data_IF_031003112658
#
_entry.id   IF_031003112658
#
_cell.length_a   1.000
_cell.length_b   1.000
_cell.length_c   1.000
_cell.angle_alpha   90.00
_cell.angle_beta   90.00
_cell.angle_gamma   90.00
#
_symmetry.space_group_name_H-M   'P 1'
#
loop_
_entity.id
_entity.type
_entity.pdbx_description
1 polymer ?
#
# COMPACT_ATOMS: atom_id res chain seq x y z
N UNK A 1 37.97 -58.19 16.08
CA UNK A 1 39.20 -58.57 15.18
C UNK A 1 40.32 -57.96 16.22
N UNK A 2 40.17 -57.65 17.20
CA UNK A 2 41.93 -57.48 18.07
C UNK A 2 42.22 -58.54 18.70
N UNK A 3 41.53 -59.59 19.39
CA UNK A 3 42.48 -60.69 20.18
C UNK A 3 43.31 -61.46 18.82
N UNK A 4 42.61 -62.01 17.72
CA UNK A 4 43.25 -62.59 16.71
C UNK A 4 44.83 -61.71 16.03
N UNK A 5 44.32 -60.82 15.87
CA UNK A 5 45.57 -60.52 15.88
C UNK A 5 47.02 -60.19 16.66
N UNK A 6 46.43 -59.74 18.07
CA UNK A 6 47.02 -59.86 19.35
C UNK A 6 47.88 -61.28 19.88
N UNK A 7 47.13 -62.56 19.48
CA UNK A 7 47.35 -64.04 19.48
C UNK A 7 48.59 -64.11 18.23
N UNK A 8 48.31 -63.58 17.36
CA UNK A 8 49.41 -63.74 16.17
C UNK A 8 50.54 -63.25 16.80
N UNK A 9 50.67 -62.21 17.18
CA UNK A 9 51.99 -61.49 17.31
C UNK A 9 52.62 -62.21 18.66
N UNK A 10 51.41 -62.14 19.99
CA UNK A 10 52.20 -63.27 20.95
C UNK A 10 52.77 -64.47 20.55
N UNK A 11 51.99 -65.01 19.87
CA UNK A 11 52.86 -66.19 19.25
C UNK A 11 54.11 -66.24 18.06
N UNK A 12 54.30 -64.94 17.47
CA UNK A 12 55.15 -64.66 16.60
C UNK A 12 56.50 -64.35 17.42
N UNK A 13 56.27 -63.30 18.60
CA UNK A 13 57.11 -62.47 19.54
C UNK A 13 57.42 -64.16 20.60
N UNK A 14 56.73 -65.10 20.89
CA UNK A 14 57.30 -66.67 21.45
C UNK A 14 58.16 -67.25 19.93
N UNK A 15 57.86 -67.00 19.08
CA UNK A 15 58.83 -68.06 18.58
C UNK A 15 59.94 -66.93 18.07
N UNK A 16 59.94 -66.06 18.53
CA UNK A 16 61.71 -65.26 18.12
C UNK A 16 62.31 -65.91 18.83
N UNK A 17 61.64 -65.91 20.11
CA UNK A 17 62.36 -65.91 21.93
C UNK A 17 62.78 -67.23 21.73
N UNK A 18 62.37 -68.55 21.21
CA UNK A 18 62.65 -69.72 21.34
C UNK A 18 63.85 -69.95 20.09
N UNK A 19 63.61 -68.96 19.26
CA UNK A 19 64.59 -69.37 17.71
C UNK A 19 66.06 -68.49 18.49
N UNK A 20 66.30 -67.96 19.35
CA UNK A 20 67.44 -67.44 20.25
C UNK A 20 67.98 -67.85 21.04
N UNK A 21 67.06 -68.85 21.57
CA UNK A 21 67.68 -69.83 22.83
C UNK A 21 67.37 -69.47 24.19
N UNK A 22 66.60 -68.67 24.22
CA UNK A 22 65.87 -67.85 25.27
C UNK A 22 65.27 -68.90 26.51
N UNK A 23 65.18 -69.29 28.06
CA UNK A 23 64.46 -69.91 28.21
C UNK A 23 63.34 -70.34 28.08
N UNK A 24 62.73 -71.58 27.89
CA UNK A 24 61.50 -71.66 27.22
C UNK A 24 60.29 -71.48 28.25
N UNK A 25 60.27 -71.00 29.80
CA UNK A 25 59.56 -70.71 30.07
C UNK A 25 59.17 -69.47 30.32
N UNK A 26 60.34 -68.46 30.15
CA UNK A 26 60.57 -67.05 29.82
C UNK A 26 59.99 -66.58 28.59
N UNK A 27 60.51 -67.44 27.30
CA UNK A 27 59.69 -67.25 26.36
C UNK A 27 57.91 -67.18 26.25
N UNK A 28 57.52 -68.31 27.12
CA UNK A 28 55.95 -68.15 26.87
C UNK A 28 55.47 -67.12 27.80
N UNK A 29 55.99 -66.71 28.81
CA UNK A 29 55.72 -65.44 29.55
C UNK A 29 55.62 -64.46 28.82
N UNK A 30 56.85 -63.82 27.91
CA UNK A 30 56.97 -63.09 27.29
C UNK A 30 56.06 -62.87 25.93
N UNK A 31 55.67 -63.77 25.10
CA UNK A 31 54.75 -64.05 24.12
C UNK A 31 53.32 -63.85 24.81
N UNK A 32 52.60 -64.09 25.99
CA UNK A 32 51.60 -63.45 26.69
C UNK A 32 51.69 -62.20 26.91
N UNK A 33 52.90 -61.84 27.49
CA UNK A 33 53.02 -60.61 27.98
C UNK A 33 52.81 -59.42 26.51
N UNK A 34 53.44 -59.42 25.14
CA UNK A 34 53.27 -59.21 24.63
C UNK A 34 52.32 -59.03 24.03
N UNK A 35 51.24 -60.25 23.84
CA UNK A 35 49.57 -59.67 22.95
C UNK A 35 49.14 -59.01 24.23
N UNK A 36 49.27 -58.83 25.40
CA UNK A 36 48.47 -58.34 26.26
C UNK A 36 49.28 -56.85 25.89
N UNK A 37 50.08 -56.24 25.73
CA UNK A 37 50.68 -54.98 25.76
C UNK A 37 50.46 -54.38 24.57
N UNK A 38 50.42 -55.10 23.55
CA UNK A 38 49.91 -54.44 22.08
C UNK A 38 48.79 -54.25 22.38
N UNK A 39 47.99 -55.08 22.86
CA UNK A 39 46.32 -55.06 22.71
C UNK A 39 45.44 -53.96 23.82
N UNK A 40 46.52 -53.77 24.71
CA UNK A 40 46.48 -52.58 26.17
C UNK A 40 46.87 -51.20 25.35
N UNK A 41 47.74 -51.46 24.43
CA UNK A 41 48.33 -50.24 23.74
C UNK A 41 47.03 -49.37 22.50
N UNK A 42 46.60 -50.62 21.72
CA UNK A 42 45.89 -50.39 20.59
C UNK A 42 44.21 -50.08 20.86
N UNK A 43 43.91 -50.41 22.79
CA UNK A 43 42.53 -50.38 23.21
C UNK A 43 42.54 -49.34 23.25
N UNK A 44 43.79 -48.55 24.55
CA UNK A 44 43.79 -47.52 24.54
C UNK A 44 43.60 -45.94 23.50
N UNK A 45 44.30 -46.20 22.44
CA UNK A 45 44.62 -45.39 21.35
C UNK A 45 43.01 -45.22 20.46
N UNK A 46 42.67 -46.58 20.52
CA UNK A 46 40.84 -46.46 20.00
C UNK A 46 40.25 -45.53 21.07
N UNK A 47 40.26 -46.29 22.60
CA UNK A 47 39.56 -45.12 23.41
C UNK A 47 40.29 -43.68 23.23
N UNK A 48 41.10 -43.14 22.93
CA UNK A 48 41.32 -41.74 22.87
C UNK A 48 40.73 -41.39 21.86
N UNK A 49 40.71 -41.87 20.24
CA UNK A 49 39.78 -41.37 19.60
C UNK A 49 38.69 -41.20 19.75
N UNK A 50 37.89 -42.48 20.02
CA UNK A 50 36.40 -41.78 20.28
C UNK A 50 35.97 -41.36 21.62
N UNK A 51 36.81 -40.88 22.19
CA UNK A 51 36.75 -39.74 23.30
C UNK A 51 36.70 -38.24 22.85
N UNK A 52 37.70 -38.35 21.65
CA UNK A 52 37.84 -37.17 21.35
C UNK A 52 37.09 -36.96 20.42
N UNK A 53 36.47 -37.79 19.43
CA UNK A 53 35.22 -37.66 18.36
C UNK A 53 33.87 -37.50 19.36
N UNK A 54 33.59 -37.79 20.41
CA UNK A 54 32.55 -37.72 21.54
C UNK A 54 32.36 -36.15 21.80
N UNK A 55 33.73 -35.81 22.18
CA UNK A 55 33.66 -34.69 22.52
C UNK A 55 33.91 -33.69 21.60
N UNK A 56 34.15 -33.72 20.33
CA UNK A 56 33.66 -33.04 19.29
C UNK A 56 32.70 -32.94 18.60
N UNK A 57 31.93 -33.69 18.52
CA UNK A 57 30.58 -33.65 18.59
C UNK A 57 29.19 -33.16 19.67
N UNK A 58 30.17 -33.32 20.84
CA UNK A 58 29.03 -32.75 22.13
C UNK A 58 29.83 -31.38 22.01
N UNK A 59 30.93 -30.35 21.54
CA UNK A 59 31.32 -29.56 21.22
C UNK A 59 30.30 -28.93 19.67
N UNK A 60 30.22 -29.70 18.67
CA UNK A 60 29.31 -29.34 17.64
C UNK A 60 27.88 -29.11 17.96
N UNK A 61 27.41 -29.94 18.41
CA UNK A 61 25.87 -30.23 18.88
C UNK A 61 26.01 -28.42 20.00
N UNK A 62 26.97 -27.90 21.09
CA UNK A 62 26.39 -27.03 22.06
C UNK A 62 26.44 -26.12 20.87
N UNK A 63 27.75 -25.73 19.74
CA UNK A 63 27.54 -24.62 19.07
C UNK A 63 25.97 -24.42 18.39
N UNK A 64 26.00 -25.47 17.45
CA UNK A 64 24.34 -25.66 16.91
C UNK A 64 23.29 -25.22 18.36
N UNK A 65 23.09 -25.62 19.24
CA UNK A 65 22.02 -25.33 20.33
C UNK A 65 22.18 -23.56 20.44
N UNK A 66 23.69 -23.03 20.58
CA UNK A 66 23.53 -21.26 20.54
C UNK A 66 23.24 -20.82 19.37
N UNK A 67 23.38 -21.39 18.06
CA UNK A 67 22.55 -20.90 16.89
C UNK A 67 21.39 -20.96 16.74
N UNK A 68 20.87 -22.23 17.08
CA UNK A 68 19.11 -22.04 17.20
C UNK A 68 18.95 -21.18 18.00
N UNK A 69 19.37 -20.82 18.91
CA UNK A 69 18.61 -19.89 20.24
C UNK A 69 19.11 -18.58 19.74
N UNK A 70 19.69 -18.19 19.23
CA UNK A 70 20.39 -16.84 18.13
C UNK A 70 19.22 -17.15 17.08
N UNK A 71 18.98 -17.44 16.27
CA UNK A 71 17.66 -17.70 15.18
C UNK A 71 16.83 -17.29 16.15
N UNK A 72 16.02 -18.05 16.77
CA UNK A 72 14.88 -17.99 17.58
C UNK A 72 14.84 -16.21 17.80
N UNK A 73 15.61 -15.99 18.96
CA UNK A 73 16.00 -14.46 18.76
C UNK A 73 15.54 -13.82 17.93
N UNK A 74 16.24 -14.06 16.71
CA UNK A 74 16.09 -13.35 15.41
C UNK A 74 14.42 -12.79 14.80
N UNK A 75 13.90 -14.48 15.11
CA UNK A 75 12.99 -14.71 14.25
C UNK A 75 11.62 -13.47 15.65
N UNK A 76 11.99 -13.88 16.50
CA UNK A 76 10.82 -13.14 17.81
C UNK A 76 11.20 -11.66 17.51
N UNK A 77 12.04 -11.03 17.11
CA UNK A 77 12.61 -9.55 17.13
C UNK A 77 11.66 -9.39 15.80
N UNK A 78 11.63 -10.45 14.87
CA UNK A 78 11.34 -9.78 13.08
C UNK A 78 9.82 -10.25 13.67
N UNK A 79 9.23 -10.91 14.07
CA UNK A 79 7.91 -11.04 14.47
C UNK A 79 7.28 -10.05 15.19
N UNK A 80 7.92 -9.59 16.07
CA UNK A 80 7.58 -8.02 16.54
C UNK A 80 7.39 -6.93 15.68
N UNK A 81 8.56 -6.73 14.53
CA UNK A 81 8.78 -5.37 14.31
C UNK A 81 7.71 -5.63 13.13
N UNK A 82 7.68 -6.64 12.62
CA UNK A 82 6.47 -6.93 11.48
C UNK A 82 4.80 -6.76 11.74
N UNK A 83 4.77 -7.32 13.55
CA UNK A 83 3.70 -6.58 14.03
C UNK A 83 3.27 -5.89 14.20
N UNK A 84 4.14 -4.98 14.85
CA UNK A 84 4.42 -3.25 14.95
C UNK A 84 4.07 -2.51 13.27
N UNK A 85 4.80 -3.32 12.27
CA UNK A 85 4.53 -2.40 10.90
C UNK A 85 3.14 -2.37 10.34
N UNK A 86 2.04 -3.26 10.95
CA UNK A 86 1.04 -4.27 10.83
C UNK A 86 0.33 -3.33 11.25
N UNK A 87 0.11 -3.26 12.86
CA UNK A 87 -0.48 -2.21 13.34
C UNK A 87 -0.24 -0.46 13.12
N UNK A 88 0.66 -0.27 12.50
CA UNK A 88 1.03 0.62 11.89
C UNK A 88 0.55 1.12 10.10
N UNK A 89 0.46 0.21 9.77
CA UNK A 89 -0.06 0.04 8.67
C UNK A 89 -1.58 0.05 8.71
N UNK A 90 -2.42 -0.61 9.27
CA UNK A 90 -3.62 -0.54 10.56
C UNK A 90 -4.37 0.87 10.74
N UNK A 91 -3.19 1.50 11.02
CA UNK A 91 -3.13 2.80 11.77
C UNK A 91 -3.38 3.83 10.44
N UNK A 92 -2.89 3.77 9.85
CA UNK A 92 -2.51 4.72 8.57
C UNK A 92 -4.10 4.11 7.92
N UNK A 93 -4.15 2.82 7.59
CA UNK A 93 -5.30 2.85 6.83
C UNK A 93 -6.83 3.20 7.49
N UNK A 94 -7.08 2.96 8.48
CA UNK A 94 -8.10 3.93 9.67
C UNK A 94 -7.49 5.35 9.47
N UNK A 95 -6.93 5.87 9.32
CA UNK A 95 -6.96 7.44 8.92
C UNK A 95 -6.82 7.84 7.73
N UNK A 96 -6.39 7.36 6.70
CA UNK A 96 -6.81 7.33 5.29
C UNK A 96 -7.83 6.80 4.42
N UNK A 97 -8.43 5.93 5.34
CA UNK A 97 -9.82 5.22 5.16
C UNK A 97 -11.10 6.16 4.94
N UNK A 98 -11.13 6.43 6.43
CA UNK A 98 -12.41 8.20 6.88
C UNK A 98 -12.37 8.94 6.17
N UNK A 99 -11.30 9.41 6.05
CA UNK A 99 -10.86 11.06 5.56
C UNK A 99 -11.24 10.78 4.12
N UNK A 100 -10.78 9.95 3.05
CA UNK A 100 -11.45 9.64 1.73
C UNK A 100 -12.53 9.30 1.78
N UNK A 101 -13.10 8.10 2.74
CA UNK A 101 -14.55 8.14 2.63
C UNK A 101 -15.61 8.96 3.12
N UNK A 102 -14.82 10.05 3.72
CA UNK A 102 -15.95 11.55 4.29
C UNK A 102 -16.10 11.92 2.60
N UNK A 103 -14.66 12.35 2.42
CA UNK A 103 -14.76 13.44 1.41
C UNK A 103 -15.00 12.81 0.03
N UNK A 104 -15.65 11.73 -0.24
CA UNK A 104 -16.15 10.69 -0.99
C UNK A 104 -17.56 10.66 -1.06
N UNK A 105 -18.42 10.80 -0.06
CA UNK A 105 -19.60 11.10 0.48
C UNK A 105 -19.60 12.50 0.42
N UNK A 106 -18.98 13.25 0.54
CA UNK A 106 -19.40 14.96 0.55
C UNK A 106 -19.52 15.00 -0.78
N UNK A 107 -18.60 14.54 -1.69
CA UNK A 107 -18.64 14.95 -3.05
C UNK A 107 -19.76 14.04 -3.66
N UNK A 108 -20.12 12.84 -3.06
CA UNK A 108 -21.71 12.55 -3.70
C UNK A 108 -22.49 13.37 -3.62
N UNK A 109 -22.69 13.35 -2.40
CA UNK A 109 -24.03 14.35 -1.82
C UNK A 109 -23.92 15.86 -2.80
N UNK A 110 -22.82 16.64 -2.83
CA UNK A 110 -22.51 17.74 -3.75
C UNK A 110 -23.05 17.25 -5.58
N UNK A 111 -22.53 16.33 -5.83
CA UNK A 111 -22.47 15.71 -7.29
C UNK A 111 -24.20 15.61 -7.33
N UNK A 112 -25.01 14.92 -6.43
CA UNK A 112 -26.12 14.99 -6.56
C UNK A 112 -27.15 15.61 -6.49
N UNK A 113 -26.56 17.07 -5.92
CA UNK A 113 -27.75 18.41 -5.68
C UNK A 113 -27.18 19.33 -6.94
N UNK A 114 -25.88 19.15 -6.96
CA UNK A 114 -25.54 19.56 -8.58
C UNK A 114 -26.38 18.78 -10.10
N UNK A 115 -26.50 17.90 -10.29
CA UNK A 115 -27.08 16.92 -10.85
C UNK A 115 -28.50 17.69 -10.87
N UNK A 116 -29.23 17.79 -9.57
CA UNK A 116 -30.32 18.14 -10.01
C UNK A 116 -30.68 19.58 -9.96
N UNK A 117 -29.62 20.41 -9.60
CA UNK A 117 -29.63 21.89 -10.38
C UNK A 117 -29.93 21.85 -11.72
N UNK A 118 -28.79 21.14 -12.19
CA UNK A 118 -28.47 21.32 -13.89
C UNK A 118 -29.76 20.55 -14.63
N UNK A 119 -30.64 19.74 -14.10
CA UNK A 119 -31.83 19.32 -14.62
C UNK A 119 -32.92 20.06 -14.51
N UNK A 120 -33.07 21.02 -13.65
CA UNK A 120 -34.05 22.23 -13.59
C UNK A 120 -33.66 23.22 -14.13
N UNK A 121 -31.91 23.61 -14.11
CA UNK A 121 -31.68 24.84 -15.18
C UNK A 121 -31.88 24.02 -16.63
N UNK A 122 -31.94 23.03 -17.09
CA UNK A 122 -32.35 22.37 -18.42
C UNK A 122 -33.74 22.90 -18.85
N UNK A 123 -34.37 22.28 -17.75
CA UNK A 123 -36.33 22.32 -18.06
C UNK A 123 -36.04 24.24 -17.98
N UNK A 124 -36.05 24.65 -17.38
CA UNK A 124 -36.10 26.25 -17.34
C UNK A 124 -35.36 26.75 -18.86
N UNK A 125 -34.32 26.44 -19.24
CA UNK A 125 -33.88 27.04 -20.22
C UNK A 125 -34.92 26.42 -21.09
N UNK A 126 -35.30 24.72 -21.39
CA UNK A 126 -36.42 24.85 -22.35
C UNK A 126 -37.68 25.71 -22.23
N UNK A 127 -38.40 25.55 -21.25
CA UNK A 127 -39.39 26.54 -21.19
C UNK A 127 -39.44 28.17 -21.26
N UNK A 128 -37.60 28.46 -21.93
CA UNK A 128 -37.76 29.70 -21.78
C UNK A 128 -37.45 30.13 -23.25
N UNK A 129 -37.11 28.79 -24.01
CA UNK A 129 -36.88 28.71 -25.71
C UNK A 129 -38.53 28.60 -25.99
N UNK A 130 -39.08 28.02 -25.77
CA UNK A 130 -40.75 27.97 -25.85
C UNK A 130 -41.28 29.17 -25.74
N UNK A 131 -40.76 29.62 -24.81
CA UNK A 131 -41.65 31.23 -24.48
C UNK A 131 -40.82 32.27 -25.48
N UNK A 132 -39.77 32.17 -25.51
CA UNK A 132 -38.83 32.91 -27.15
C UNK A 132 -39.76 32.64 -28.44
N UNK A 133 -40.21 31.12 -28.67
CA UNK A 133 -40.68 31.05 -29.66
C UNK A 133 -42.09 31.36 -29.76
N UNK A 134 -43.03 30.99 -28.93
CA UNK A 134 -43.79 31.92 -28.73
C UNK A 134 -44.72 33.14 -29.17
N UNK A 135 -43.40 33.89 -28.76
CA UNK A 135 -43.14 35.51 -28.34
C UNK A 135 -43.00 35.60 -29.84
N UNK A 136 -41.83 34.81 -30.42
CA UNK A 136 -41.47 34.91 -32.41
C UNK A 136 -42.54 34.73 -33.13
N UNK A 137 -43.78 33.95 -32.39
CA UNK A 137 -44.99 33.50 -33.32
C UNK A 137 -45.90 34.69 -33.07
N UNK A 138 -45.79 35.48 -32.13
CA UNK A 138 -47.24 36.34 -31.40
C UNK A 138 -46.77 38.00 -32.09
N UNK A 139 -45.23 38.17 -32.46
CA UNK A 139 -44.36 39.02 -32.95
C UNK A 139 -44.75 39.03 -34.36
N UNK A 140 -44.72 38.00 -34.88
CA UNK A 140 -44.68 37.85 -36.39
C UNK A 140 -46.00 38.07 -36.77
N UNK A 141 -46.97 37.86 -35.97
CA UNK A 141 -48.37 38.12 -35.97
C UNK A 141 -49.05 39.38 -35.88
N UNK A 142 -48.36 40.09 -34.59
CA UNK A 142 -48.76 41.43 -34.70
C UNK A 142 -47.73 42.19 -35.44
N UNK A 143 -47.05 42.02 -36.28
CA UNK A 143 -46.03 42.57 -37.28
C UNK A 143 -47.19 42.50 -38.90
N UNK A 144 -47.59 41.39 -38.65
CA UNK A 144 -48.53 40.98 -39.81
C UNK A 144 -50.29 42.31 -39.33
N UNK A 145 -50.75 42.27 -38.50
CA UNK A 145 -51.61 42.74 -37.75
C UNK A 145 -51.49 44.63 -37.84
N UNK A 146 -50.07 44.81 -37.31
CA UNK A 146 -49.63 46.40 -37.69
C UNK A 146 -49.59 46.69 -38.59
N UNK A 147 -48.96 45.69 -40.23
CA UNK A 147 -48.70 46.10 -41.87
C UNK A 147 -50.58 46.32 -41.86
N UNK A 148 -51.08 45.94 -41.63
CA UNK A 148 -52.85 45.64 -42.02
C UNK A 148 -53.22 46.90 -41.63
N UNK A 149 -52.78 47.57 -39.98
CA UNK A 149 -53.65 48.97 -39.33
C UNK A 149 -52.82 49.91 -39.80
N UNK A 150 -51.67 49.30 -40.56
CA UNK A 150 -50.87 50.77 -41.15
C UNK A 150 -51.37 51.05 -42.92
N UNK A 151 -52.02 49.77 -43.12
CA UNK A 151 -51.93 50.04 -44.78
C UNK A 151 -53.69 50.70 -44.65
N UNK A 152 -54.16 50.34 -43.60
CA UNK A 152 -55.83 50.96 -43.29
C UNK A 152 -55.85 51.83 -43.33
N UNK A 153 -54.34 52.96 -41.84
CA UNK A 153 -53.81 54.02 -41.66
C UNK A 153 -53.43 54.89 -43.18
N UNK A 154 -52.81 54.06 -43.51
CA UNK A 154 -52.35 54.82 -44.72
C UNK A 154 -53.59 55.19 -46.42
N UNK A 155 -54.34 54.37 -45.50
CA UNK A 155 -55.63 54.33 -46.57
C UNK A 155 -56.69 55.27 -46.09
N UNK A 156 -56.67 55.63 -44.98
CA UNK A 156 -57.29 56.34 -44.48
C UNK A 156 -56.90 57.62 -44.40
N UNK A 157 -55.26 57.62 -44.12
CA UNK A 157 -54.75 59.02 -44.07
C UNK A 157 -54.66 59.42 -45.66
N UNK A 158 -55.11 58.87 -46.80
CA UNK A 158 -54.86 59.22 -48.17
C UNK A 158 -56.52 59.90 -48.65
N UNK A 159 -57.09 59.55 -47.45
CA UNK A 159 -58.50 60.21 -47.71
C UNK A 159 -58.90 61.69 -46.58
N UNK A 160 -57.60 62.06 -46.07
CA UNK A 160 -58.30 62.93 -44.87
C UNK A 160 -57.04 64.15 -45.15
N UNK A 161 -57.42 65.64 -45.03
CA UNK A 161 -56.36 66.79 -45.08
C UNK A 161 -55.37 66.95 -44.08
N UNK A 162 -54.11 67.43 -44.32
CA UNK A 162 -53.44 67.42 -43.22
C UNK A 162 -53.75 68.77 -42.39
N UNK A 163 -53.65 68.22 -40.71
CA UNK A 163 -53.38 69.34 -39.49
C UNK A 163 -51.99 69.09 -39.31
N UNK A 164 -51.50 70.28 -38.77
CA UNK A 164 -49.91 70.35 -38.09
C UNK A 164 -50.13 70.36 -37.00
N UNK A 165 -49.04 69.26 -36.26
CA UNK A 165 -48.89 68.73 -34.82
C UNK A 165 -47.42 69.11 -34.82
N UNK A 166 -47.02 69.92 -34.22
CA UNK A 166 -45.35 70.68 -33.59
C UNK A 166 -45.37 69.64 -32.26
N UNK A 167 -44.10 68.97 -32.56
CA UNK A 167 -43.33 67.88 -31.27
C UNK A 167 -42.03 68.57 -30.72
N UNK A 168 -42.11 69.47 -29.75
CA UNK A 168 -41.07 69.65 -28.83
C UNK A 168 -40.09 68.27 -28.53
N UNK A 169 -39.32 68.63 -28.48
CA UNK A 169 -38.02 67.81 -27.60
C UNK A 169 -38.25 67.43 -26.26
N UNK A 170 -37.71 66.14 -25.63
CA UNK A 170 -38.21 65.92 -24.51
C UNK A 170 -36.84 64.88 -24.22
N UNK A 171 -35.40 64.76 -24.21
CA UNK A 171 -34.24 63.76 -24.16
C UNK A 171 -34.31 63.35 -22.52
N UNK A 172 -34.62 62.87 -22.19
CA UNK A 172 -33.99 62.18 -20.98
C UNK A 172 -32.64 61.26 -20.87
N UNK A 173 -31.76 62.00 -20.14
CA UNK A 173 -30.44 60.91 -19.91
C UNK A 173 -30.68 60.71 -18.57
N UNK A 174 -30.98 59.60 -18.10
CA UNK A 174 -31.29 58.89 -16.56
C UNK A 174 -29.87 58.40 -16.58
N UNK A 175 -28.60 58.83 -15.38
CA UNK A 175 -27.25 58.18 -15.55
C UNK A 175 -27.61 57.09 -14.76
N UNK A 176 -26.30 56.11 -14.91
CA UNK A 176 -26.29 55.03 -14.80
C UNK A 176 -25.56 55.30 -13.11
N UNK A 177 -26.14 53.86 -12.07
CA UNK A 177 -25.08 54.62 -10.84
C UNK A 177 -25.24 52.48 -10.32
N UNK A 178 -23.86 52.11 -10.73
CA UNK A 178 -23.63 51.03 -10.74
C UNK A 178 -22.09 50.46 -10.18
N UNK A 179 -22.07 50.17 -8.68
CA UNK A 179 -21.20 50.03 -7.67
C UNK A 179 -21.16 49.62 -6.52
N UNK A 180 -21.59 48.12 -5.86
CA UNK A 180 -21.73 47.94 -4.19
C UNK A 180 -20.25 48.24 -4.09
N UNK A 181 -19.82 49.06 -2.92
CA UNK A 181 -18.72 49.05 -1.99
C UNK A 181 -18.82 47.69 -0.99
N UNK A 182 -18.60 46.92 -1.01
CA UNK A 182 -17.96 45.50 -0.41
C UNK A 182 -17.04 45.32 0.20
N UNK A 183 -16.73 46.77 1.23
CA UNK A 183 -15.15 46.54 1.94
C UNK A 183 -15.67 47.04 3.36
N UNK A 184 -16.97 47.59 4.02
CA UNK A 184 -17.45 48.36 5.18
C UNK A 184 -17.36 47.09 6.13
N UNK A 185 -18.24 46.01 5.57
CA UNK A 185 -18.45 45.14 6.92
C UNK A 185 -17.07 44.45 7.90
N UNK A 186 -15.96 44.30 7.02
CA UNK A 186 -14.53 43.58 7.35
C UNK A 186 -14.18 44.52 8.71
N UNK A 187 -14.64 45.58 8.61
CA UNK A 187 -13.65 46.43 9.38
C UNK A 187 -13.72 46.73 10.40
N UNK A 188 -15.05 46.84 10.86
CA UNK A 188 -16.22 46.73 12.21
C UNK A 188 -16.10 46.08 13.00
N UNK A 189 -15.59 44.54 12.64
CA UNK A 189 -15.24 43.15 13.43
C UNK A 189 -13.98 42.53 13.97
N UNK A 190 -12.81 43.78 13.94
CA UNK A 190 -11.97 43.81 14.69
C UNK A 190 -11.34 45.04 15.16
N UNK A 191 -12.48 45.60 16.18
CA UNK A 191 -12.40 46.21 16.98
C UNK A 191 -12.21 45.60 18.14
#
# INVERSE_FOLDING_TARGET
MGLTRSAIIGIMAWGLMTAMHVRHEIAIGMGIFSAFFVQSIFQANARGVLKHKASSLQNELNIAVHQICDMKRALDVTTKDLKEALDELHRRDAVGSPAARELLARQEEAMSAQKVALARSTDRSFETLESLERMIISQGEQTTRVQEVLSMVLEKLALEPRQNINMRDSVLTQENNSTPSMTEDIISLLG
#
